data_IF_744475238361
#
_entry.id   IF_744475238361
#
_cell.length_a   1.000
_cell.length_b   1.000
_cell.length_c   1.000
_cell.angle_alpha   90.00
_cell.angle_beta   90.00
_cell.angle_gamma   90.00
#
_symmetry.space_group_name_H-M   'P 1'
#
loop_
_entity.id
_entity.type
_entity.pdbx_description
1 polymer ?
#
# COMPACT_ATOMS: atom_id res chain seq x y z
N UNK A 1 2.83 -5.25 6.32
CA UNK A 1 3.45 -4.80 5.01
C UNK A 1 3.95 -3.21 5.01
N UNK A 2 3.18 -2.61 5.11
CA UNK A 2 2.88 -1.04 5.25
C UNK A 2 3.58 -0.71 6.34
N UNK A 3 3.35 -1.39 7.42
CA UNK A 3 3.77 -0.95 8.73
C UNK A 3 5.27 -1.74 9.17
N UNK A 4 5.67 -2.04 7.60
CA UNK A 4 7.14 -2.67 8.07
C UNK A 4 8.30 -1.59 7.11
N UNK A 5 7.55 -0.76 6.36
CA UNK A 5 8.30 0.44 6.00
C UNK A 5 9.62 0.61 6.97
N UNK A 6 10.08 1.45 6.12
CA UNK A 6 11.53 2.17 7.57
C UNK A 6 11.56 3.64 6.48
N UNK A 7 11.62 4.60 7.21
CA UNK A 7 12.34 5.66 6.96
C UNK A 7 13.22 5.85 5.80
N UNK A 8 13.82 4.60 5.21
CA UNK A 8 14.51 4.75 3.82
C UNK A 8 14.20 4.94 2.71
N UNK A 9 12.33 4.64 2.79
CA UNK A 9 11.87 4.81 1.43
C UNK A 9 11.32 6.30 1.39
N UNK A 10 12.40 7.24 1.81
CA UNK A 10 11.98 8.62 1.92
C UNK A 10 13.66 9.26 1.03
N UNK A 11 13.67 9.88 0.43
CA UNK A 11 12.18 10.73 -0.41
C UNK A 11 11.15 9.54 -1.26
N UNK A 12 9.87 9.48 -1.49
CA UNK A 12 9.24 8.53 -1.82
C UNK A 12 9.38 8.70 -3.11
N UNK A 13 9.82 7.90 -4.14
CA UNK A 13 9.46 7.56 -5.53
C UNK A 13 8.69 6.77 -6.41
N UNK A 14 8.53 6.84 -7.61
CA UNK A 14 7.12 5.62 -8.29
C UNK A 14 7.11 4.74 -7.46
N UNK A 15 7.73 3.61 -7.29
CA UNK A 15 7.12 2.57 -6.82
C UNK A 15 8.26 2.48 -5.57
N UNK A 16 7.28 1.60 -4.49
CA UNK A 16 8.38 1.12 -3.03
C UNK A 16 8.69 -0.35 -3.34
N UNK A 17 9.92 -0.66 -2.72
CA UNK A 17 10.10 -2.01 -2.34
C UNK A 17 9.58 -2.83 -1.12
N UNK A 18 8.49 -3.60 -1.00
CA UNK A 18 8.03 -4.07 0.21
C UNK A 18 8.18 -5.26 0.31
N UNK A 19 8.48 -5.49 1.19
CA UNK A 19 9.24 -6.99 2.07
C UNK A 19 7.86 -8.06 2.69
N UNK A 20 7.58 -8.79 1.91
CA UNK A 20 6.03 -9.31 2.43
C UNK A 20 7.08 -10.95 3.32
N UNK A 21 5.81 -11.70 3.43
CA UNK A 21 6.04 -12.79 4.62
C UNK A 21 6.79 -13.59 3.81
N UNK A 22 7.67 -14.42 4.15
CA UNK A 22 8.77 -15.43 3.77
C UNK A 22 9.98 -14.35 2.69
N UNK A 23 9.95 -13.38 3.25
CA UNK A 23 11.36 -12.48 2.47
C UNK A 23 11.17 -12.30 0.88
N UNK A 24 9.92 -12.65 0.69
CA UNK A 24 9.67 -11.83 -0.61
C UNK A 24 9.05 -10.50 -0.97
N UNK A 25 10.59 -10.29 -1.37
CA UNK A 25 10.14 -8.27 -1.99
C UNK A 25 9.45 -8.43 -3.01
N UNK A 26 9.03 -7.41 -3.42
CA UNK A 26 7.51 -6.79 -4.63
C UNK A 26 8.32 -5.21 -4.78
N UNK A 27 7.85 -5.02 -5.79
CA UNK A 27 8.08 -3.43 -6.41
C UNK A 27 6.78 -3.23 -6.34
N UNK A 28 6.23 -2.36 -5.98
CA UNK A 28 4.91 -1.52 -5.77
C UNK A 28 4.83 -0.49 -6.49
N UNK A 29 4.20 -0.22 -7.32
CA UNK A 29 3.86 1.41 -7.91
C UNK A 29 2.90 1.70 -7.19
N UNK A 30 3.44 3.23 -6.80
CA UNK A 30 3.18 3.99 -6.31
C UNK A 30 2.04 5.40 -6.53
N UNK A 31 0.83 5.72 -7.16
CA UNK A 31 0.42 6.79 -7.76
C UNK A 31 0.97 8.10 -6.42
N UNK A 32 0.67 9.73 -7.37
CA UNK A 32 1.22 10.78 -6.83
C UNK A 32 0.09 10.97 -5.59
N UNK A 33 -1.05 10.85 -5.16
CA UNK A 33 -1.95 11.22 -3.97
C UNK A 33 -1.00 10.36 -2.69
N UNK A 34 -1.25 9.26 -3.12
CA UNK A 34 -0.35 8.10 -2.00
C UNK A 34 1.13 8.51 -1.17
N UNK A 35 1.97 8.99 -2.65
CA UNK A 35 3.27 9.79 -2.28
C UNK A 35 3.12 10.94 -1.55
N UNK A 36 2.22 11.64 -2.00
CA UNK A 36 2.48 13.56 -1.19
C UNK A 36 1.43 12.50 -0.15
N UNK A 37 0.81 11.78 0.38
CA UNK A 37 0.26 11.99 1.89
C UNK A 37 1.32 11.30 2.45
N UNK A 38 2.14 10.45 1.70
CA UNK A 38 3.24 9.90 2.92
C UNK A 38 4.21 11.18 3.44
N UNK A 39 4.64 11.98 2.02
CA UNK A 39 5.64 13.02 2.39
C UNK A 39 4.88 13.92 3.54
N UNK A 40 3.47 14.51 2.91
CA UNK A 40 2.70 14.99 4.32
C UNK A 40 2.56 14.43 5.16
N UNK A 41 2.01 13.48 5.53
CA UNK A 41 2.39 12.69 7.19
C UNK A 41 3.75 12.98 7.48
N UNK A 42 5.01 12.84 6.75
CA UNK A 42 6.20 12.73 7.45
C UNK A 42 6.87 14.17 7.32
N UNK A 43 5.71 14.89 7.23
CA UNK A 43 6.05 16.55 7.66
C UNK A 43 5.66 17.00 8.88
N UNK A 44 4.66 16.33 9.25
CA UNK A 44 3.31 16.50 10.01
C UNK A 44 3.98 16.32 11.13
N UNK A 45 4.47 14.84 11.49
CA UNK A 45 4.94 13.99 12.35
C UNK A 45 5.95 14.79 13.38
N UNK A 46 5.57 14.67 14.23
CA UNK A 46 5.92 15.36 15.31
C UNK A 46 7.50 14.71 15.84
N UNK A 47 7.76 13.56 15.60
CA UNK A 47 8.89 12.90 15.91
C UNK A 47 9.64 12.71 14.59
N UNK A 48 11.09 12.10 15.04
CA UNK A 48 11.90 12.20 13.88
C UNK A 48 11.64 10.31 13.26
N UNK A 49 11.89 10.36 12.20
CA UNK A 49 11.48 9.64 11.60
C UNK A 49 12.79 9.26 10.67
N UNK A 50 13.54 8.23 11.79
CA UNK A 50 15.22 7.46 11.21
C UNK A 50 15.27 6.86 9.78
N UNK A 51 16.11 6.99 9.40
CA UNK A 51 16.30 6.06 7.55
C UNK A 51 15.95 4.41 7.78
N UNK A 52 16.22 3.80 9.35
CA UNK A 52 15.91 2.74 9.33
C UNK A 52 15.00 2.09 10.52
N UNK A 53 14.19 3.33 11.01
CA UNK A 53 13.36 3.23 11.94
C UNK A 53 12.08 3.12 11.09
N UNK A 54 10.74 2.80 11.95
CA UNK A 54 9.76 2.54 11.40
C UNK A 54 9.13 4.18 10.45
N UNK A 55 8.66 3.86 9.41
CA UNK A 55 8.19 4.76 8.66
C UNK A 55 6.81 5.26 9.44
N UNK A 56 6.00 4.55 9.65
CA UNK A 56 4.92 5.30 10.38
C UNK A 56 5.08 4.81 12.06
N UNK A 57 5.09 5.99 12.53
CA UNK A 57 5.02 6.12 14.22
C UNK A 57 3.69 6.60 14.92
N UNK A 58 3.60 5.82 16.04
CA UNK A 58 2.36 5.93 16.81
C UNK A 58 2.69 7.37 17.52
N UNK A 59 1.60 7.59 18.59
CA UNK A 59 1.44 9.08 19.45
C UNK A 59 2.44 9.02 20.04
N UNK A 60 2.97 8.09 20.48
CA UNK A 60 4.12 8.29 21.53
C UNK A 60 5.65 8.08 20.68
N UNK A 61 5.87 8.22 19.98
CA UNK A 61 7.26 8.45 18.45
C UNK A 61 7.65 6.75 18.21
N UNK A 62 6.57 5.30 18.82
CA UNK A 62 7.17 4.27 18.74
C UNK A 62 6.69 3.39 17.18
N UNK A 63 6.60 2.37 17.09
CA UNK A 63 6.03 2.12 15.57
C UNK A 63 4.69 2.08 15.85
N UNK A 64 4.10 2.38 14.35
CA UNK A 64 2.09 2.66 14.29
C UNK A 64 1.91 1.23 14.76
N UNK A 65 1.13 0.54 15.78
CA UNK A 65 0.63 -0.71 15.96
C UNK A 65 -0.23 -0.89 14.78
N UNK A 66 -0.37 -2.31 14.36
CA UNK A 66 -1.36 -2.47 13.38
C UNK A 66 -3.24 -2.68 13.99
N UNK A 67 -2.99 -2.88 15.25
CA UNK A 67 -4.63 -2.50 16.22
C UNK A 67 -4.62 -1.30 16.10
N UNK A 68 -4.23 -0.46 16.10
CA UNK A 68 -4.56 1.19 15.65
C UNK A 68 -5.22 1.30 14.57
N UNK A 69 -4.52 0.95 13.74
CA UNK A 69 -4.78 0.48 12.10
C UNK A 69 -6.54 0.03 11.95
N UNK A 70 -6.59 -1.07 12.69
CA UNK A 70 -7.60 -1.37 12.41
C UNK A 70 -8.85 -0.96 13.20
N UNK A 71 -8.51 0.02 13.79
CA UNK A 71 -9.66 0.52 15.40
C UNK A 71 -9.45 2.00 14.22
N UNK A 72 -8.67 2.44 13.22
CA UNK A 72 -9.58 4.00 12.85
C UNK A 72 -10.26 3.09 11.34
N UNK A 73 -9.66 1.92 10.98
CA UNK A 73 -10.31 2.07 9.74
C UNK A 73 -12.04 1.28 10.40
N UNK A 74 -12.17 0.46 11.35
CA UNK A 74 -13.42 0.09 12.09
C UNK A 74 -14.24 1.78 12.61
N UNK A 75 -13.95 2.76 12.90
CA UNK A 75 -14.11 4.29 13.56
C UNK A 75 -14.67 4.92 11.82
N UNK A 76 -13.66 4.63 11.37
CA UNK A 76 -14.15 5.16 9.29
C UNK A 76 -15.69 4.59 9.27
N UNK A 77 -15.50 3.11 9.03
CA UNK A 77 -16.57 2.29 8.31
C UNK A 77 -18.07 2.81 9.46
N UNK A 78 -18.07 3.10 10.95
CA UNK A 78 -19.03 2.91 11.42
C UNK A 78 -19.10 4.63 10.96
N UNK A 79 -18.92 5.39 11.01
CA UNK A 79 -18.92 6.92 10.48
C UNK A 79 -19.73 7.22 9.55
N UNK A 80 -19.31 6.43 8.09
CA UNK A 80 -19.91 6.47 7.20
C UNK A 80 -20.89 5.28 6.64
N UNK A 81 -21.61 4.71 7.26
CA UNK A 81 -22.23 3.96 7.60
C UNK A 81 -22.16 2.13 6.52
N UNK A 82 -21.12 2.33 6.47
CA UNK A 82 -20.36 0.91 5.49
C UNK A 82 -20.41 -0.43 6.58
N UNK A 83 -20.69 -1.16 6.05
CA UNK A 83 -20.80 -3.14 6.50
C UNK A 83 -19.27 -3.18 7.36
N UNK A 84 -19.74 -3.77 8.43
CA UNK A 84 -18.55 -4.35 9.59
C UNK A 84 -17.80 -5.45 8.46
N UNK A 85 -18.16 -6.04 7.70
CA UNK A 85 -17.32 -6.93 6.79
C UNK A 85 -15.96 -6.10 6.23
N UNK A 86 -15.99 -4.53 5.89
CA UNK A 86 -15.15 -3.78 5.82
C UNK A 86 -13.71 -3.48 6.29
N UNK A 87 -13.14 -4.50 6.11
CA UNK A 87 -11.45 -4.12 7.00
C UNK A 87 -10.54 -3.99 5.93
N UNK A 88 -9.25 -3.78 6.51
CA UNK A 88 -8.17 -3.49 5.82
C UNK A 88 -7.88 -4.72 4.56
N UNK A 89 -7.90 -6.04 4.75
CA UNK A 89 -8.43 -6.93 3.61
C UNK A 89 -9.03 -6.68 3.02
N UNK A 90 -10.38 -6.70 3.13
CA UNK A 90 -11.59 -6.23 2.28
C UNK A 90 -11.67 -5.36 1.34
N UNK A 91 -10.61 -4.02 1.98
CA UNK A 91 -10.02 -2.75 0.84
C UNK A 91 -9.02 -3.63 -0.45
N UNK A 92 -8.09 -4.15 0.29
CA UNK A 92 -7.36 -4.79 -0.52
C UNK A 92 -7.77 -5.90 -1.64
N UNK A 93 -8.91 -6.70 -1.20
CA UNK A 93 -9.62 -7.22 -1.94
C UNK A 93 -10.36 -6.74 -3.12
N UNK A 94 -10.97 -5.88 -2.63
CA UNK A 94 -11.46 -4.55 -3.55
C UNK A 94 -10.91 -4.28 -4.55
N UNK A 95 -10.00 -3.30 -4.06
CA UNK A 95 -8.90 -3.63 -5.23
C UNK A 95 -8.42 -4.04 -6.20
N UNK A 96 -8.21 -5.37 -5.80
CA UNK A 96 -7.96 -6.38 -6.47
C UNK A 96 -8.95 -6.82 -7.46
N UNK A 97 -10.20 -6.57 -7.35
CA UNK A 97 -11.72 -7.29 -8.11
C UNK A 97 -11.64 -5.45 -9.05
N UNK A 98 -11.34 -4.74 -8.52
CA UNK A 98 -11.61 -3.40 -9.47
C UNK A 98 -10.53 -2.93 -10.83
N UNK A 99 -9.32 -3.60 -10.29
CA UNK A 99 -8.84 -3.93 -11.26
C UNK A 99 -8.37 -4.66 -12.19
N UNK A 100 -9.22 -5.91 -12.01
CA UNK A 100 -9.46 -6.78 -12.53
C UNK A 100 -10.58 -6.60 -14.08
N UNK A 101 -11.94 -6.07 -13.33
CA UNK A 101 -12.98 -5.78 -13.55
C UNK A 101 -12.48 -4.69 -15.07
N UNK A 102 -11.45 -3.89 -14.69
CA UNK A 102 -10.74 -2.81 -15.72
C UNK A 102 -10.03 -3.31 -17.01
N UNK A 103 -9.75 -5.03 -16.49
CA UNK A 103 -8.54 -5.43 -17.77
C UNK A 103 -7.73 -5.55 -17.02
N UNK A 104 -7.01 -5.65 -15.73
CA UNK A 104 -6.11 -5.59 -15.35
C UNK A 104 -5.99 -7.11 -15.49
N UNK A 105 -4.17 -7.79 -15.73
CA UNK A 105 -3.92 -8.94 -16.30
C UNK A 105 -3.86 -9.71 -14.30
N UNK A 106 -4.57 -10.62 -14.43
CA UNK A 106 -4.67 -11.62 -13.37
C UNK A 106 -3.56 -11.74 -12.70
N UNK A 107 -2.21 -12.03 -13.58
CA UNK A 107 -0.65 -12.53 -13.40
C UNK A 107 0.00 -11.58 -12.40
N UNK A 108 -0.27 -10.31 -13.04
CA UNK A 108 0.28 -8.93 -12.77
C UNK A 108 -0.47 -8.67 -11.27
N UNK A 109 -1.61 -8.56 -10.88
CA UNK A 109 -2.33 -8.99 -9.47
C UNK A 109 -1.83 -9.69 -8.57
N UNK A 110 -1.74 -10.83 -9.14
CA UNK A 110 -1.39 -11.73 -7.57
C UNK A 110 0.55 -11.32 -7.55
N UNK A 111 0.85 -10.84 -8.66
CA UNK A 111 1.97 -10.81 -8.29
C UNK A 111 2.72 -8.92 -7.16
N UNK A 112 1.53 -8.30 -7.49
CA UNK A 112 1.34 -7.04 -6.97
C UNK A 112 0.55 -7.26 -5.85
N UNK A 113 -0.19 -8.29 -5.57
CA UNK A 113 -0.43 -8.80 -4.12
C UNK A 113 -0.13 -9.72 -3.13
N UNK A 114 1.31 -10.03 -4.02
CA UNK A 114 1.73 -11.08 -3.12
C UNK A 114 1.19 -12.36 -2.93
N UNK A 115 0.19 -12.96 -3.48
CA UNK A 115 -0.20 -14.67 -3.31
C UNK A 115 1.07 -15.56 -3.39
N UNK A 116 1.23 -16.26 -2.65
CA UNK A 116 2.45 -17.08 -2.80
C UNK A 116 2.01 -18.75 -3.87
N UNK A 117 1.54 -18.39 -4.50
CA UNK A 117 2.01 -19.63 -5.14
C UNK A 117 2.01 -18.93 -7.07
N UNK A 118 2.99 -19.21 -7.45
CA UNK A 118 3.65 -20.05 -8.40
C UNK A 118 4.96 -19.34 -8.36
N UNK A 119 6.34 -20.08 -8.28
CA UNK A 119 7.79 -20.05 -8.92
C UNK A 119 7.96 -19.25 -9.93
N UNK A 120 8.50 -17.65 -9.72
CA UNK A 120 9.23 -17.04 -10.39
C UNK A 120 9.48 -15.54 -10.02
N UNK A 121 10.86 -15.90 -10.04
CA UNK A 121 11.22 -14.20 -9.35
C UNK A 121 10.96 -13.35 -10.73
N UNK A 122 9.81 -12.86 -11.62
CA UNK A 122 9.97 -11.88 -12.26
C UNK A 122 9.95 -10.43 -11.87
N UNK A 123 11.32 -9.76 -12.38
CA UNK A 123 11.31 -8.54 -12.08
C UNK A 123 10.33 -7.86 -12.73
N UNK A 124 9.01 -7.03 -11.82
CA UNK A 124 8.66 -6.23 -12.41
C UNK A 124 9.10 -5.27 -13.18
N UNK A 125 8.47 -4.93 -14.48
CA UNK A 125 9.56 -3.95 -15.30
C UNK A 125 8.99 -2.78 -14.95
N UNK A 126 9.48 -1.58 -15.58
CA UNK A 126 8.50 -0.33 -15.54
C UNK A 126 7.21 -0.13 -16.21
N UNK A 127 7.23 -1.14 -17.40
CA UNK A 127 6.46 -0.74 -18.57
C UNK A 127 5.51 -1.86 -17.69
N UNK A 128 5.22 -2.82 -16.55
CA UNK A 128 4.73 -3.26 -15.88
C UNK A 128 3.44 -2.19 -15.12
N UNK A 129 4.48 -1.62 -14.45
CA UNK A 129 4.36 -0.57 -13.02
C UNK A 129 3.17 0.54 -14.06
N UNK A 130 3.87 0.83 -15.11
CA UNK A 130 3.04 2.15 -15.84
C UNK A 130 1.79 1.36 -16.44
N UNK A 131 1.66 0.28 -16.93
CA UNK A 131 0.13 -0.67 -17.17
C UNK A 131 -0.24 -0.61 -15.99
N UNK A 132 -0.26 -0.82 -14.96
CA UNK A 132 -0.80 -1.22 -13.77
C UNK A 132 -1.53 0.38 -13.24
N UNK A 133 -0.39 1.31 -13.33
CA UNK A 133 -0.78 2.92 -13.03
C UNK A 133 -2.04 3.16 -14.12
N UNK A 134 -1.80 3.15 -15.08
CA UNK A 134 -2.74 3.50 -16.14
C UNK A 134 -4.22 2.67 -15.53
N UNK A 135 -4.29 1.39 -15.55
CA UNK A 135 -5.82 0.65 -15.30
C UNK A 135 -5.86 1.74 -14.15
N UNK A 136 -5.31 2.05 -13.03
CA UNK A 136 -5.63 2.71 -11.70
C UNK A 136 -6.29 3.95 -12.07
N UNK A 137 -5.42 4.64 -12.87
CA UNK A 137 -5.86 6.13 -12.84
C UNK A 137 -7.45 6.28 -13.38
N UNK A 138 -7.63 5.19 -14.44
CA UNK A 138 -8.78 5.11 -15.12
C UNK A 138 -10.01 4.34 -14.37
N UNK A 139 -9.80 3.30 -13.09
CA UNK A 139 -10.16 3.27 -12.42
C UNK A 139 -11.14 3.97 -11.12
N UNK A 140 -9.97 4.98 -10.90
CA UNK A 140 -10.35 5.62 -9.47
C UNK A 140 -11.34 7.08 -9.84
N UNK A 141 -12.32 7.21 -9.22
CA UNK A 141 -12.75 8.86 -9.57
C UNK A 141 -12.17 10.12 -9.19
N UNK A 142 -10.61 9.50 -8.56
CA UNK A 142 -10.10 10.72 -7.79
C UNK A 142 -8.70 10.47 -7.97
N UNK A 143 -7.85 9.65 -9.00
CA UNK A 143 -6.96 9.72 -9.54
C UNK A 143 -6.37 10.85 -10.37
#
# INVERSE_FOLDING_TARGET
EALSLTGSVRPVGQALRVTGKRWKTRIVPIVPAVREAIEEYARQCPWPIEKDGALFLGARGGPLNADLVRRSVAAARRRLGLPDSLTPHALRHSFATHLLARGADLRSLQELLGHASLSSTQIYTAVDAAHLLDSYRHAHPRA
#
